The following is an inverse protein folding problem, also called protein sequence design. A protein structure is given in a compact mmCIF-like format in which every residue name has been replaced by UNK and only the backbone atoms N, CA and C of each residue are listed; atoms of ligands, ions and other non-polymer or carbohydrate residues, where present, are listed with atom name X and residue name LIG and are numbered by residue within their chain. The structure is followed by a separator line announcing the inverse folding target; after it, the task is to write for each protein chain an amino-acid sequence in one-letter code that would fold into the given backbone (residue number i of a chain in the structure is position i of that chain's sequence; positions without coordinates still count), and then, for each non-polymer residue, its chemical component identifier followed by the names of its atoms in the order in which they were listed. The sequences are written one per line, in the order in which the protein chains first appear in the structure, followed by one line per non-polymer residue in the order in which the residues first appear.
data_IF_385804250165
#
_entry.id   IF_385804250165
#
_cell.length_a   1.000
_cell.length_b   1.000
_cell.length_c   1.000
_cell.angle_alpha   90.00
_cell.angle_beta   90.00
_cell.angle_gamma   90.00
#
_symmetry.space_group_name_H-M   'P 1'
#
loop_
_entity.id
_entity.type
_entity.pdbx_description
1 polymer ?
#
# COMPACT_ATOMS: atom_id res chain seq x y z
N UNK A 1 6.80 -4.25 16.47
CA UNK A 1 7.37 -5.02 15.02
C UNK A 1 6.98 -4.12 13.79
N UNK A 2 7.67 -4.77 13.28
CA UNK A 2 7.55 -3.87 11.65
C UNK A 2 6.61 -4.73 10.63
N UNK A 3 5.70 -4.46 10.01
CA UNK A 3 4.78 -5.27 9.25
C UNK A 3 4.79 -4.22 7.63
N UNK A 4 5.41 -5.74 6.98
CA UNK A 4 5.54 -4.94 5.29
C UNK A 4 4.43 -5.95 4.38
N UNK A 5 3.73 -5.10 3.55
CA UNK A 5 2.60 -5.17 2.79
C UNK A 5 3.17 -4.76 1.51
N UNK A 6 2.25 -5.44 0.27
CA UNK A 6 2.81 -5.00 -1.13
C UNK A 6 1.31 -5.21 -1.93
N UNK A 7 0.98 -7.04 -2.26
CA UNK A 7 -0.72 -7.14 -2.49
C UNK A 7 -1.33 -6.85 -3.70
N UNK A 8 -0.11 -6.44 -4.70
CA UNK A 8 -0.54 -6.28 -5.92
C UNK A 8 0.02 -7.01 -7.18
N UNK A 9 -0.41 -7.07 -8.59
CA UNK A 9 0.05 -7.71 -9.69
C UNK A 9 0.59 -8.85 -9.55
N UNK A 10 -0.46 -9.94 -8.70
CA UNK A 10 0.38 -11.30 -8.59
C UNK A 10 1.52 -11.52 -7.97
N UNK A 11 2.24 -10.59 -7.19
CA UNK A 11 3.71 -10.61 -7.00
C UNK A 11 3.77 -11.08 -5.64
N UNK A 12 4.11 -12.59 -5.43
CA UNK A 12 4.57 -13.27 -4.04
C UNK A 12 5.61 -12.33 -3.26
N UNK A 13 5.37 -11.72 -2.43
CA UNK A 13 6.63 -11.45 -1.19
C UNK A 13 7.07 -12.56 -0.67
N UNK A 14 8.28 -13.41 -0.97
CA UNK A 14 8.70 -14.24 -0.97
C UNK A 14 9.53 -14.30 1.04
N UNK A 15 9.55 -14.95 1.52
CA UNK A 15 9.91 -15.03 2.90
C UNK A 15 11.67 -15.55 2.61
N UNK A 16 12.36 -14.55 2.11
CA UNK A 16 13.78 -14.29 1.58
C UNK A 16 14.74 -14.44 2.86
N UNK A 17 15.94 -13.88 2.67
CA UNK A 17 16.88 -12.79 3.43
C UNK A 17 17.35 -11.95 2.92
N UNK A 18 17.43 -10.85 3.82
CA UNK A 18 17.95 -9.26 3.43
C UNK A 18 18.61 -9.03 4.98
N UNK A 19 20.37 -8.78 4.09
CA UNK A 19 21.20 -8.18 5.57
C UNK A 19 20.68 -6.68 6.02
N UNK A 20 19.30 -5.97 5.13
CA UNK A 20 19.25 -4.51 5.58
C UNK A 20 18.40 -5.23 6.84
N UNK A 21 17.99 -6.05 7.07
CA UNK A 21 16.79 -6.47 7.96
C UNK A 21 17.35 -6.89 9.10
N UNK A 22 18.75 -7.16 9.38
CA UNK A 22 19.27 -7.96 10.12
C UNK A 22 19.43 -6.57 11.44
N UNK A 23 19.64 -5.47 10.66
CA UNK A 23 19.94 -4.42 12.15
C UNK A 23 18.64 -3.84 12.84
N UNK A 24 17.23 -4.28 12.55
CA UNK A 24 16.32 -4.43 12.79
C UNK A 24 15.86 -5.58 13.97
N UNK A 25 16.43 -6.62 13.73
CA UNK A 25 16.36 -7.76 14.22
C UNK A 25 17.30 -8.03 15.45
N UNK A 26 18.56 -7.31 15.39
CA UNK A 26 19.20 -6.80 16.60
C UNK A 26 18.85 -5.83 17.47
N UNK A 27 18.19 -5.39 17.01
CA UNK A 27 17.38 -4.11 17.61
C UNK A 27 15.96 -4.47 18.94
N UNK A 28 15.54 -6.20 18.82
CA UNK A 28 14.64 -6.66 19.08
C UNK A 28 13.31 -5.64 18.03
N UNK A 29 13.30 -5.68 16.98
CA UNK A 29 12.07 -6.13 16.37
C UNK A 29 11.73 -7.25 15.96
N UNK A 30 10.11 -7.47 15.83
CA UNK A 30 10.27 -8.42 14.88
C UNK A 30 9.47 -8.00 13.62
N UNK A 31 9.72 -8.84 12.87
CA UNK A 31 9.54 -8.43 10.76
C UNK A 31 9.05 -9.16 10.28
N UNK A 32 7.53 -8.57 9.88
CA UNK A 32 6.66 -9.54 9.63
C UNK A 32 6.34 -9.58 8.04
N UNK A 33 6.01 -10.28 6.85
CA UNK A 33 5.59 -10.13 5.51
C UNK A 33 4.25 -10.86 5.76
N UNK A 34 3.43 -10.26 5.50
CA UNK A 34 1.96 -10.36 5.28
C UNK A 34 1.55 -10.69 3.89
N UNK A 35 1.56 -12.13 3.60
CA UNK A 35 0.81 -12.55 2.20
C UNK A 35 -0.55 -11.82 1.65
N UNK A 36 -1.28 -10.75 1.59
CA UNK A 36 -2.54 -10.40 1.13
C UNK A 36 -2.88 -10.94 0.11
N UNK A 37 -3.91 -10.75 0.19
CA UNK A 37 -4.58 -10.92 -1.66
C UNK A 37 -4.52 -9.87 -2.19
N UNK A 38 -4.27 -10.35 -3.83
CA UNK A 38 -3.53 -9.33 -4.78
C UNK A 38 -2.02 -9.31 -5.15
N UNK A 39 -1.36 -10.43 -4.11
CA UNK A 39 -0.30 -10.96 -4.12
C UNK A 39 -0.35 -12.68 -4.94
N UNK A 40 0.69 -13.17 -5.19
CA UNK A 40 0.70 -14.53 -5.99
C UNK A 40 0.83 -15.61 -4.87
N UNK A 41 0.29 -15.48 -3.93
CA UNK A 41 1.38 -16.67 -2.94
C UNK A 41 0.34 -18.21 -2.82
N UNK A 42 -0.94 -17.63 -2.82
CA UNK A 42 -1.74 -18.71 -3.27
C UNK A 42 -2.46 -19.24 -4.05
N UNK A 43 -1.39 -18.55 -5.71
CA UNK A 43 -1.46 -18.64 -7.29
C UNK A 43 -2.88 -17.55 -7.19
N UNK A 44 -3.43 -17.87 -8.66
CA UNK A 44 -3.83 -17.14 -9.44
C UNK A 44 -5.18 -16.29 -8.65
N UNK A 45 -6.17 -17.34 -7.94
CA UNK A 45 -7.49 -16.98 -7.70
C UNK A 45 -6.80 -15.92 -6.05
N UNK A 46 -5.98 -15.92 -5.56
CA UNK A 46 -5.56 -14.80 -4.45
C UNK A 46 -5.39 -13.25 -5.08
N UNK A 47 -4.90 -13.28 -6.17
CA UNK A 47 -4.35 -11.86 -6.98
C UNK A 47 -5.83 -11.65 -7.45
N UNK A 48 -6.57 -12.57 -7.96
CA UNK A 48 -7.87 -12.11 -8.99
C UNK A 48 -8.76 -11.44 -7.70
N UNK A 49 -8.49 -11.82 -6.72
CA UNK A 49 -9.27 -11.73 -4.93
C UNK A 49 -8.93 -9.92 -4.28
N UNK A 50 -8.37 -9.86 -4.71
CA UNK A 50 -7.55 -8.71 -4.66
C UNK A 50 -7.11 -7.51 -5.57
N UNK A 51 -7.95 -7.85 -6.58
CA UNK A 51 -8.06 -6.64 -8.00
C UNK A 51 -9.15 -6.30 -8.41
N UNK A 52 -9.15 -5.42 -9.04
CA UNK A 52 -10.32 -4.28 -9.74
C UNK A 52 -11.56 -4.48 -8.82
N UNK A 53 -12.96 -4.82 -8.55
CA UNK A 53 -13.86 -4.41 -7.58
C UNK A 53 -13.71 -5.02 -6.45
N UNK A 54 -12.65 -5.89 -6.29
CA UNK A 54 -12.00 -6.55 -4.97
C UNK A 54 -10.77 -6.03 -4.28
N UNK A 55 -10.00 -5.31 -4.75
CA UNK A 55 -9.15 -4.75 -4.48
C UNK A 55 -9.00 -3.85 -2.83
N UNK A 56 -10.20 -3.49 -2.15
CA UNK A 56 -10.20 -3.53 -0.70
C UNK A 56 -9.83 -5.13 -0.06
N UNK A 57 -9.98 -5.85 -0.39
CA UNK A 57 -9.55 -7.10 0.51
C UNK A 57 -8.00 -6.99 0.73
N UNK A 58 -7.18 -6.62 0.10
CA UNK A 58 -5.56 -6.64 0.07
C UNK A 58 -5.52 -5.64 1.40
N UNK A 59 -6.13 -4.47 1.47
CA UNK A 59 -6.20 -3.45 2.91
C UNK A 59 -6.80 -4.12 4.25
N UNK A 60 -7.85 -5.00 3.43
CA UNK A 60 -8.51 -5.56 4.61
C UNK A 60 -7.55 -6.67 5.14
N UNK A 61 -7.04 -7.02 4.34
CA UNK A 61 -6.22 -8.48 4.95
C UNK A 61 -4.83 -7.93 5.40
N UNK A 62 -4.45 -7.14 5.03
CA UNK A 62 -2.98 -6.20 5.75
C UNK A 62 -3.39 -5.86 7.38
N UNK A 63 -5.07 -5.22 7.51
CA UNK A 63 -5.38 -5.00 8.80
C UNK A 63 -5.50 -6.16 9.50
N UNK A 64 -6.28 -6.87 8.97
CA UNK A 64 -6.74 -7.77 9.78
C UNK A 64 -5.41 -9.03 10.58
N UNK A 65 -4.24 -9.20 9.65
CA UNK A 65 -3.31 -10.02 9.95
C UNK A 65 -2.52 -9.01 11.20
N UNK A 66 -2.31 -7.69 11.13
CA UNK A 66 -2.12 -6.62 12.00
C UNK A 66 -2.63 -7.09 13.71
N UNK A 67 -3.87 -6.99 13.44
CA UNK A 67 -4.56 -7.31 14.44
C UNK A 67 -4.27 -8.94 14.91
N UNK A 68 -4.36 -9.83 14.27
CA UNK A 68 -3.70 -10.82 14.27
C UNK A 68 -2.33 -10.82 14.97
N UNK A 69 -1.23 -10.53 14.33
CA UNK A 69 -0.22 -10.35 15.05
C UNK A 69 0.07 -10.30 16.53
N UNK A 70 -0.79 -8.59 16.60
CA UNK A 70 -0.53 -8.22 17.96
C UNK A 70 -0.94 -9.26 19.26
N UNK A 71 -2.50 -9.51 18.71
CA UNK A 71 -3.41 -10.58 19.42
C UNK A 71 -1.99 -11.74 20.19
N UNK A 72 -1.75 -12.27 18.88
CA UNK A 72 -1.08 -13.72 19.37
C UNK A 72 0.67 -12.92 20.50
N UNK A 73 0.58 -11.50 20.62
CA UNK A 73 1.72 -10.85 21.55
C UNK A 73 3.40 -10.86 19.87
N UNK A 74 3.10 -11.19 19.21
CA UNK A 74 4.55 -10.80 18.00
C UNK A 74 4.95 -9.27 18.40
N UNK A 75 4.19 -8.42 18.88
CA UNK A 75 4.42 -7.05 19.00
C UNK A 75 3.97 -6.43 20.51
N UNK A 76 4.46 -4.95 20.58
CA UNK A 76 3.56 -4.32 21.24
C UNK A 76 2.44 -3.48 20.28
N UNK A 77 1.20 -3.32 20.98
CA UNK A 77 0.32 -2.04 20.57
C UNK A 77 1.01 -0.86 20.24
N UNK A 78 1.29 -0.76 21.32
CA UNK A 78 2.07 0.52 21.15
C UNK A 78 3.34 1.68 20.13
N UNK A 79 3.50 -0.25 19.63
CA UNK A 79 5.15 0.16 18.70
C UNK A 79 4.79 -0.70 17.61
N UNK A 80 3.02 -0.42 16.59
CA UNK A 80 3.41 -1.40 15.45
C UNK A 80 3.65 -0.58 14.46
N UNK A 81 4.35 -0.56 13.81
CA UNK A 81 4.78 0.08 12.47
C UNK A 81 4.72 -0.80 11.09
N UNK A 82 4.45 0.01 10.13
CA UNK A 82 3.76 -0.99 8.15
C UNK A 82 4.79 0.12 7.98
N UNK A 83 5.46 -0.79 6.67
CA UNK A 83 6.13 -0.64 5.60
C UNK A 83 5.82 -0.89 4.02
N UNK A 84 5.74 -0.28 3.27
CA UNK A 84 5.44 -0.51 1.88
C UNK A 84 5.70 0.18 0.88
N UNK A 85 6.18 0.12 -0.40
CA UNK A 85 6.73 0.68 -1.44
C UNK A 85 6.00 0.61 -2.36
N UNK A 86 5.70 1.32 -3.18
CA UNK A 86 4.85 1.89 -4.57
C UNK A 86 3.28 1.61 -4.80
N UNK A 87 2.95 -0.02 -5.13
CA UNK A 87 1.51 -0.04 -4.90
C UNK A 87 1.27 -0.39 -3.69
N UNK A 88 2.45 -1.12 -2.70
CA UNK A 88 2.50 -1.31 -1.38
C UNK A 88 2.43 -0.20 -0.74
N UNK A 89 2.81 1.05 -1.15
CA UNK A 89 2.51 2.18 -0.42
C UNK A 89 1.16 2.87 -0.56
N UNK A 90 0.73 2.24 -1.70
CA UNK A 90 -1.44 2.82 -1.77
C UNK A 90 -1.45 2.09 -0.45
N UNK A 91 -1.78 0.52 -0.50
CA UNK A 91 -1.73 0.05 0.76
C UNK A 91 -0.95 0.88 2.63
N UNK A 92 0.08 1.37 2.31
CA UNK A 92 0.20 2.04 3.42
C UNK A 92 -0.80 3.52 3.88
N UNK A 93 -1.01 4.05 2.43
CA UNK A 93 -2.15 4.94 2.53
C UNK A 93 -3.51 4.66 3.22
N UNK A 94 -4.20 3.61 2.47
CA UNK A 94 -5.21 3.37 2.52
C UNK A 94 -5.25 2.76 4.39
N UNK A 95 -4.89 1.78 5.11
CA UNK A 95 -4.12 1.76 6.11
C UNK A 95 -4.03 2.66 7.11
N UNK A 96 -3.54 3.75 7.05
CA UNK A 96 -3.43 4.79 7.92
C UNK A 96 -5.15 5.84 7.97
N UNK A 97 -5.38 5.80 6.59
CA UNK A 97 -6.88 5.99 6.45
C UNK A 97 -7.65 5.82 6.85
N UNK A 98 -7.83 4.42 7.23
CA UNK A 98 -8.74 3.58 8.02
C UNK A 98 -8.46 3.18 9.49
N UNK A 99 -7.17 2.88 9.82
CA UNK A 99 -6.91 2.51 11.05
C UNK A 99 -5.75 3.45 11.44
N UNK A 100 -5.55 4.87 11.69
CA UNK A 100 -4.59 4.83 12.10
C UNK A 100 -3.50 5.51 13.59
N UNK A 101 -5.31 4.81 14.01
CA UNK A 101 -4.42 4.30 15.71
C UNK A 101 -3.79 3.55 16.03
N UNK A 102 -4.05 1.89 14.79
CA UNK A 102 -3.64 0.78 14.79
C UNK A 102 -1.83 1.29 14.67
N UNK A 103 -1.34 2.21 13.93
CA UNK A 103 0.34 2.46 13.83
C UNK A 103 0.90 3.36 14.55
N UNK A 104 1.99 3.03 15.48
CA UNK A 104 3.17 4.07 16.00
C UNK A 104 3.94 5.17 15.01
N UNK A 105 3.99 3.71 13.32
CA UNK A 105 4.97 5.11 12.63
C UNK A 105 4.69 4.15 11.53
N UNK A 106 4.95 4.33 10.12
CA UNK A 106 4.34 4.49 8.54
C UNK A 106 5.74 4.91 7.89
N UNK A 107 5.83 3.64 7.22
CA UNK A 107 7.25 3.88 5.83
C UNK A 107 6.77 3.90 4.55
N UNK A 108 6.11 4.48 3.94
CA UNK A 108 5.20 4.50 2.43
C UNK A 108 6.62 5.23 1.10
N UNK A 109 7.23 4.19 0.45
CA UNK A 109 8.42 4.44 -0.32
C UNK A 109 7.60 4.41 -1.33
N UNK A 110 7.85 5.41 -2.17
CA UNK A 110 7.04 5.81 -3.74
C UNK A 110 5.94 5.50 -3.87
N UNK A 111 5.14 6.01 -2.95
CA UNK A 111 3.53 5.43 -3.02
C UNK A 111 2.86 5.65 -3.79
N UNK A 112 1.98 4.79 -4.44
CA UNK A 112 0.95 5.36 -5.43
C UNK A 112 -0.38 5.93 -4.68
N UNK A 113 -0.77 7.26 -4.42
CA UNK A 113 -1.48 7.69 -3.66
C UNK A 113 -3.01 8.19 -4.39
N UNK A 114 -2.44 9.11 -5.11
CA UNK A 114 -3.46 9.95 -5.73
C UNK A 114 -3.92 9.25 -7.18
N UNK A 115 -4.82 7.94 -6.52
CA UNK A 115 -5.15 7.09 -7.69
C UNK A 115 -6.08 7.19 -8.81
N UNK A 116 -7.12 7.97 -8.26
CA UNK A 116 -8.19 8.60 -8.64
C UNK A 116 -7.62 9.52 -10.24
N UNK A 117 -7.19 10.83 -9.69
CA UNK A 117 -6.73 11.64 -10.47
C UNK A 117 -5.95 11.11 -11.77
N UNK A 118 -4.62 10.09 -11.01
CA UNK A 118 -3.60 9.42 -12.03
C UNK A 118 -4.15 8.28 -12.79
N UNK A 119 -5.46 7.46 -12.55
CA UNK A 119 -5.55 6.57 -13.71
C UNK A 119 -7.12 7.00 -14.07
N UNK A 120 -7.56 9.05 -14.17
CA UNK A 120 -8.45 9.35 -15.05
C UNK A 120 -7.00 9.94 -16.12
N UNK A 121 -5.83 10.27 -16.23
CA UNK A 121 -5.25 10.68 -17.00
C UNK A 121 -3.96 9.69 -17.56
N UNK A 122 -5.07 9.47 -19.05
CA UNK A 122 -4.04 8.56 -20.15
C UNK A 122 -2.80 8.72 -20.39
N UNK A 123 -2.47 10.44 -20.60
CA UNK A 123 -1.29 10.76 -20.87
C UNK A 123 -0.18 10.53 -19.89
N UNK A 124 -0.15 10.37 -18.76
CA UNK A 124 0.64 9.94 -17.12
C UNK A 124 1.13 8.17 -17.80
N UNK A 125 2.68 8.42 -18.05
CA UNK A 125 2.70 6.91 -18.12
C UNK A 125 2.35 6.17 -17.48
N UNK A 126 2.08 4.87 -18.02
CA UNK A 126 1.94 3.66 -16.89
C UNK A 126 0.01 3.20 -16.72
N UNK A 127 -0.52 4.50 -16.90
CA UNK A 127 -1.79 4.26 -16.38
C UNK A 127 -3.00 3.77 -17.32
N UNK A 128 -2.65 3.81 -18.75
CA UNK A 128 -3.29 2.66 -19.75
C UNK A 128 -3.30 0.67 -19.51
N UNK A 129 -1.81 0.65 -19.00
CA UNK A 129 -1.79 -0.53 -18.65
C UNK A 129 -2.49 -1.18 -17.35
N UNK A 130 -2.26 -0.17 -16.22
CA UNK A 130 -2.64 -0.10 -15.19
C UNK A 130 -3.88 0.10 -14.83
N UNK A 131 -4.98 0.08 -16.23
CA UNK A 131 -6.34 -0.06 -16.41
C UNK A 131 -6.37 -1.91 -15.83
N UNK A 132 -5.79 -2.52 -16.37
CA UNK A 132 -6.06 -4.13 -16.10
C UNK A 132 -5.60 -4.66 -14.68
N UNK A 133 -5.10 -3.65 -13.69
CA UNK A 133 -5.10 -3.78 -12.38
C UNK A 133 -5.99 -3.06 -11.66
N UNK A 134 -6.55 -2.02 -11.96
CA UNK A 134 -6.79 -1.21 -10.85
C UNK A 134 -8.68 -0.79 -11.32
N UNK A 135 -8.86 -1.44 -13.06
CA UNK A 135 -9.56 -0.72 -13.80
C UNK A 135 -9.78 0.91 -14.16
N UNK A 136 -10.47 0.75 -14.95
CA UNK A 136 -10.66 2.19 -15.48
C UNK A 136 -11.84 3.47 -15.29
N UNK A 137 -11.24 4.60 -14.50
CA UNK A 137 -12.08 5.34 -13.93
C UNK A 137 -13.05 6.20 -14.60
N UNK A 138 -12.84 6.03 -15.82
CA UNK A 138 -13.91 6.66 -16.86
C UNK A 138 -15.05 6.04 -16.91
N UNK A 139 -15.40 4.73 -16.54
CA UNK A 139 -16.41 3.66 -16.11
C UNK A 139 -16.84 4.19 -14.25
N UNK A 140 -17.94 5.21 -14.32
CA UNK A 140 -18.34 4.95 -13.14
C UNK A 140 -18.45 4.03 -11.73
N UNK A 141 -18.56 2.58 -12.32
CA UNK A 141 -18.69 1.42 -11.27
C UNK A 141 -16.91 1.50 -10.62
N UNK A 142 -16.66 1.63 -11.89
CA UNK A 142 -14.69 1.76 -11.21
C UNK A 142 -14.29 2.80 -10.20
N UNK A 143 -14.60 4.07 -11.21
CA UNK A 143 -14.40 5.47 -10.46
C UNK A 143 -15.24 5.47 -8.88
N UNK A 144 -16.05 5.22 -8.33
CA UNK A 144 -16.75 4.90 -6.88
C UNK A 144 -16.18 4.36 -6.42
N UNK A 145 -16.19 2.77 -7.19
CA UNK A 145 -15.16 2.02 -5.91
C UNK A 145 -13.79 2.34 -5.80
N UNK A 146 -13.18 2.79 -7.16
CA UNK A 146 -11.76 3.31 -6.75
C UNK A 146 -11.16 4.81 -5.62
N UNK A 147 -12.46 5.50 -6.33
CA UNK A 147 -12.55 6.80 -4.95
C UNK A 147 -12.64 6.48 -3.66
N UNK A 148 -13.63 5.20 -3.50
CA UNK A 148 -13.19 4.66 -2.09
C UNK A 148 -12.55 4.49 -1.47
N UNK A 149 -11.38 4.03 -1.42
CA UNK A 149 -10.37 3.64 -1.44
C UNK A 149 -9.13 4.77 -1.90
N UNK A 150 -8.78 5.35 -2.72
CA UNK A 150 -8.33 6.07 -2.96
C UNK A 150 -7.00 7.11 -1.76
N UNK A 151 -6.21 7.15 -1.57
CA UNK A 151 -5.52 7.42 0.00
C UNK A 151 -5.42 8.57 -0.12
N UNK A 152 -5.35 10.08 -1.23
CA UNK A 152 -5.04 10.90 -1.44
C UNK A 152 -6.73 11.90 -1.38
N UNK A 153 -7.47 11.27 -1.78
CA UNK A 153 -9.08 11.51 -1.88
C UNK A 153 -10.02 11.24 -0.41
N UNK A 154 -9.05 10.47 0.38
CA UNK A 154 -9.69 10.08 1.68
C UNK A 154 -9.36 10.49 2.95
N UNK A 155 -8.28 11.28 2.48
CA UNK A 155 -7.46 12.27 4.11
C UNK A 155 -8.60 12.70 4.38
N UNK A 156 -8.71 12.48 6.27
CA UNK A 156 -9.63 13.84 6.97
C UNK A 156 -9.06 14.30 7.65
N UNK A 157 -9.72 14.96 8.75
CA UNK A 157 -9.35 15.84 9.62
C UNK A 157 -9.02 14.82 11.30
N UNK A 158 -7.83 13.78 11.28
CA UNK A 158 -7.76 12.70 12.17
C UNK A 158 -6.38 13.13 12.42
N UNK A 159 -5.86 12.30 13.74
CA UNK A 159 -4.76 12.01 14.13
C UNK A 159 -4.08 10.62 13.33
N UNK A 160 -3.08 11.19 12.62
CA UNK A 160 -2.31 10.07 11.78
C UNK A 160 -0.42 9.94 12.33
N UNK A 161 -0.49 8.41 12.36
CA UNK A 161 0.78 7.88 12.66
C UNK A 161 2.18 8.52 12.23
N UNK A 162 3.46 8.82 12.92
CA UNK A 162 4.51 9.04 12.64
C UNK A 162 4.76 8.31 10.96
N UNK A 163 5.05 9.30 9.88
CA UNK A 163 5.26 9.47 8.60
C UNK A 163 6.21 9.79 7.96
N UNK A 164 7.29 8.90 7.37
CA UNK A 164 8.05 8.36 6.36
C UNK A 164 7.79 8.39 5.01
N UNK A 165 7.63 9.53 4.03
CA UNK A 165 7.42 9.19 2.73
C UNK A 165 8.41 9.63 1.98
N UNK A 166 9.09 8.87 1.29
CA UNK A 166 10.46 8.64 0.22
C UNK A 166 9.47 8.45 -1.24
N UNK A 167 10.48 9.42 -2.12
CA UNK A 167 9.90 9.87 -3.39
C UNK A 167 11.43 9.66 -4.24
N UNK A 168 11.45 10.01 -5.95
CA UNK A 168 12.80 9.88 -6.23
C UNK A 168 11.96 11.25 -7.32
N UNK A 169 12.89 12.46 -7.91
CA UNK A 169 12.58 12.88 -9.04
C UNK A 169 13.26 12.64 -9.87
N UNK A 170 13.19 11.75 -11.16
CA UNK A 170 13.79 11.65 -12.06
C UNK A 170 14.42 12.77 -13.41
N UNK A 171 15.25 12.48 -13.80
CA UNK A 171 16.39 13.65 -14.25
C UNK A 171 15.73 13.53 -15.57
N UNK A 172 14.78 12.75 -16.56
CA UNK A 172 14.33 13.05 -17.53
C UNK A 172 12.71 13.21 -16.83
N UNK A 173 12.21 13.66 -17.84
CA UNK A 173 10.66 14.01 -18.33
C UNK A 173 9.51 13.16 -18.26
N UNK A 174 9.65 11.94 -17.34
CA UNK A 174 8.57 10.94 -17.10
C UNK A 174 8.09 10.93 -16.20
N UNK A 175 6.92 11.42 -15.13
CA UNK A 175 6.74 11.13 -14.40
C UNK A 175 6.63 9.54 -13.71
N UNK A 176 7.07 9.33 -12.65
CA UNK A 176 7.14 8.46 -11.89
C UNK A 176 5.88 8.48 -10.88
N UNK A 177 4.72 7.41 -10.93
CA UNK A 177 3.80 7.52 -9.85
C UNK A 177 3.65 8.41 -8.84
N UNK A 178 2.14 8.90 -8.26
CA UNK A 178 1.78 8.98 -7.29
C UNK A 178 2.41 10.48 -6.59
N UNK A 179 3.55 11.32 -6.78
CA UNK A 179 3.72 12.81 -6.54
C UNK A 179 3.16 13.77 -7.75
N UNK A 180 1.87 14.22 -7.43
CA UNK A 180 1.38 14.86 -8.46
C UNK A 180 2.00 16.12 -8.66
N UNK A 181 1.73 16.64 -9.70
CA UNK A 181 2.07 17.46 -10.38
C UNK A 181 1.54 18.91 -9.23
N UNK A 182 2.65 19.36 -8.52
CA UNK A 182 2.67 20.91 -7.44
C UNK A 182 2.50 21.53 -8.26
N UNK A 183 1.02 22.09 -9.39
CA UNK A 183 1.06 22.87 -9.82
C UNK A 183 1.86 24.27 -9.24
N UNK A 184 2.04 25.30 -10.02
CA UNK A 184 2.33 26.95 -9.34
C UNK A 184 1.11 27.42 -9.34
#
# INVERSE_FOLDING_TARGET
MLVYGYGSYGASIDADFSFSRLSLLDRGFVYAIVHVRGGGELGQQWYEDGKFLKKKNTFNDYLDACDALLKLGYGSPSLCYAMGGSAGGMLMGVAINQRPELFHGVIAQVPFVDVVTTMLDESIPLTTGEFEEWGNPQDPQYYEYMKSYSPYDNVTAQAYPHLLVTTGLPRFSGAILGTGKMGR
#
